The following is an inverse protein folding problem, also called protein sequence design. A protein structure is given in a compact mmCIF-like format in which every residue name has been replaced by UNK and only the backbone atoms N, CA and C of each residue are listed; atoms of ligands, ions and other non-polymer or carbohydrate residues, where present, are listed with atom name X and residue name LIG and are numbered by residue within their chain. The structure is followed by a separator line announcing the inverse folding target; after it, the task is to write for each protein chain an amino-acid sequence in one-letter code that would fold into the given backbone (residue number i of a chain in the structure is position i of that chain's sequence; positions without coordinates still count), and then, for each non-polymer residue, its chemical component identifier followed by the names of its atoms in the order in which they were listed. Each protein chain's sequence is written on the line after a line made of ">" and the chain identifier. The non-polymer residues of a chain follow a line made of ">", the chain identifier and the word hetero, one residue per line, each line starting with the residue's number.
data_IF_105353634344
#
_entry.id   IF_105353634344
#
_cell.length_a   1.000
_cell.length_b   1.000
_cell.length_c   1.000
_cell.angle_alpha   90.00
_cell.angle_beta   90.00
_cell.angle_gamma   90.00
#
_symmetry.space_group_name_H-M   'P 1'
#
loop_
_entity.id
_entity.type
_entity.pdbx_description
1 polymer ?
#
# COMPACT_ATOMS: atom_id res chain seq x y z
N UNK A 1 -5.15 -1.22 5.96
CA UNK A 1 -5.03 0.03 4.53
C UNK A 1 -4.08 -0.50 3.83
N UNK A 2 -4.91 -0.87 2.63
CA UNK A 2 -4.08 -1.19 1.18
C UNK A 2 -3.73 -0.15 0.42
N UNK A 3 -2.05 -0.55 0.29
CA UNK A 3 -1.36 0.62 -0.24
C UNK A 3 -0.85 -0.19 -1.70
N UNK A 4 -0.91 0.22 -2.58
CA UNK A 4 -0.46 -0.08 -3.67
C UNK A 4 1.18 0.80 -3.64
N UNK A 5 2.31 0.36 -4.40
CA UNK A 5 3.66 0.70 -4.60
C UNK A 5 3.17 1.12 -5.68
N UNK A 6 4.19 2.89 -5.99
CA UNK A 6 3.88 3.28 -7.45
C UNK A 6 4.88 3.15 -8.50
N UNK A 7 6.21 2.30 -7.66
CA UNK A 7 7.13 1.82 -8.68
C UNK A 7 7.29 0.68 -8.82
N UNK A 8 6.83 -0.37 -7.94
CA UNK A 8 7.02 -2.02 -8.41
C UNK A 8 5.37 -1.95 -8.78
N UNK A 9 3.86 -1.53 -8.58
CA UNK A 9 3.24 -2.13 -8.39
C UNK A 9 2.32 -2.78 -7.65
N UNK A 10 3.10 -2.88 -6.58
CA UNK A 10 2.33 -4.24 -5.55
C UNK A 10 1.87 -3.89 -4.54
N UNK A 11 0.29 -4.21 -4.48
CA UNK A 11 -0.42 -4.29 -3.24
C UNK A 11 0.20 -4.91 -1.73
N UNK A 12 -0.49 -4.31 -1.00
CA UNK A 12 0.49 -4.87 0.43
C UNK A 12 -1.19 -4.57 1.04
N UNK A 13 -1.95 -5.74 1.82
CA UNK A 13 -3.25 -5.25 2.17
C UNK A 13 -3.23 -4.81 3.64
N UNK A 14 -1.66 -5.17 4.16
CA UNK A 14 -1.38 -4.38 5.48
C UNK A 14 -0.49 -3.47 5.03
N UNK A 15 -0.63 -2.12 4.61
CA UNK A 15 0.33 -1.56 4.36
C UNK A 15 1.61 -0.40 5.59
N UNK A 16 0.47 -0.64 6.28
CA UNK A 16 1.21 0.50 7.39
C UNK A 16 2.82 0.29 7.99
N UNK A 17 3.23 -0.71 7.85
CA UNK A 17 4.69 -1.31 8.17
C UNK A 17 5.30 -1.26 7.10
N UNK A 18 4.96 -1.33 5.85
CA UNK A 18 5.67 -1.18 4.36
C UNK A 18 5.58 0.32 4.43
N UNK A 19 5.13 1.19 4.57
CA UNK A 19 4.96 2.48 4.23
C UNK A 19 6.04 3.34 5.12
N UNK A 20 6.10 2.76 6.61
CA UNK A 20 7.17 2.80 7.52
C UNK A 20 8.48 2.97 7.34
N UNK A 21 8.56 1.39 6.75
CA UNK A 21 10.16 0.92 6.06
C UNK A 21 10.79 1.11 4.74
N UNK A 22 9.51 1.42 4.12
CA UNK A 22 10.14 1.20 2.31
C UNK A 22 9.54 -0.57 1.74
N UNK A 23 9.42 -0.11 0.39
CA UNK A 23 8.62 -0.97 -0.24
C UNK A 23 9.89 -2.35 -0.33
N UNK A 24 9.54 -3.31 0.16
CA UNK A 24 10.32 -4.89 0.42
C UNK A 24 10.81 -5.22 -0.83
N UNK A 25 10.34 -4.66 -1.88
CA UNK A 25 10.51 -5.32 -3.38
C UNK A 25 11.74 -4.47 -4.11
N UNK A 26 11.38 -3.44 -3.85
CA UNK A 26 12.15 -1.98 -4.58
C UNK A 26 12.81 -0.54 -3.90
N UNK A 27 12.78 -0.90 -2.74
CA UNK A 27 13.25 0.24 -1.56
C UNK A 27 12.57 1.50 -1.81
N UNK A 28 11.06 1.66 -2.54
CA UNK A 28 10.77 2.84 -2.90
C UNK A 28 9.49 3.40 -1.26
N UNK A 29 9.47 4.41 -1.44
CA UNK A 29 8.83 4.95 -0.19
C UNK A 29 7.51 5.75 -0.67
N UNK A 30 7.15 5.60 -1.72
CA UNK A 30 5.92 6.57 -1.78
C UNK A 30 4.96 5.05 -2.32
N UNK A 31 3.71 5.33 -2.14
CA UNK A 31 2.96 4.16 -1.90
C UNK A 31 1.67 5.55 -2.82
N UNK A 32 0.32 4.39 -2.94
CA UNK A 32 -1.09 4.93 -3.13
C UNK A 32 -2.02 4.27 -2.45
N UNK A 33 -3.05 5.24 -1.27
CA UNK A 33 -3.70 4.58 -0.60
C UNK A 33 -4.88 3.87 -1.47
N UNK A 34 -5.32 2.51 -1.15
CA UNK A 34 -6.06 1.97 -2.20
C UNK A 34 -6.95 0.98 -1.39
N UNK A 35 -8.48 1.63 -1.45
CA UNK A 35 -9.77 1.51 -0.79
C UNK A 35 -9.95 -0.18 -1.01
N UNK A 36 -10.20 -0.66 0.24
CA UNK A 36 -10.84 -2.11 0.34
C UNK A 36 -11.87 -1.79 0.16
N UNK A 37 -12.82 -2.21 -1.28
CA UNK A 37 -14.14 -1.94 -1.16
C UNK A 37 -15.24 -2.18 -0.16
N UNK A 38 -14.45 -3.27 0.85
CA UNK A 38 -15.35 -3.43 2.18
C UNK A 38 -15.30 -2.86 3.28
N UNK A 39 -15.36 -1.49 3.28
CA UNK A 39 -14.94 -0.34 4.25
C UNK A 39 -15.49 0.94 3.86
N UNK A 40 -16.63 0.87 3.14
CA UNK A 40 -17.53 2.22 3.15
C UNK A 40 -19.06 1.54 3.07
N UNK A 41 -19.66 1.55 3.95
CA UNK A 41 -21.62 1.43 4.26
C UNK A 41 -21.24 2.97 3.45
N UNK A 42 -22.18 2.67 2.38
CA UNK A 42 -23.15 3.74 1.82
C UNK A 42 -23.61 5.10 2.82
#
# INVERSE_FOLDING_TARGET
>A
MPHKCTRCEGVFRDGAAIILNGCPKCGWNKFLYVRDEMTQPA
#
